data_IF_829318006726
#
_entry.id   IF_829318006726
#
_cell.length_a   1.000
_cell.length_b   1.000
_cell.length_c   1.000
_cell.angle_alpha   90.00
_cell.angle_beta   90.00
_cell.angle_gamma   90.00
#
_symmetry.space_group_name_H-M   'P 1'
#
loop_
_entity.id
_entity.type
_entity.pdbx_description
1 polymer ?
#
# COMPACT_ATOMS: atom_id res chain seq x y z
N UNK A 1 -43.40 -6.05 10.58
CA UNK A 1 -43.08 -8.05 10.88
C UNK A 1 -42.65 -8.00 9.45
N UNK A 2 -41.61 -8.59 9.34
CA UNK A 2 -41.13 -9.04 8.07
C UNK A 2 -40.87 -10.35 8.07
N UNK A 3 -41.69 -11.40 7.06
CA UNK A 3 -41.94 -12.49 7.01
C UNK A 3 -40.37 -13.17 6.86
N UNK A 4 -39.48 -13.95 7.57
CA UNK A 4 -38.50 -14.64 7.35
C UNK A 4 -38.49 -15.33 5.89
N UNK A 5 -36.79 -15.54 5.33
CA UNK A 5 -37.10 -15.81 3.88
C UNK A 5 -37.14 -17.09 4.05
N UNK A 6 -38.25 -17.72 3.24
CA UNK A 6 -37.84 -19.44 2.78
C UNK A 6 -36.37 -19.84 2.62
N UNK A 7 -36.87 -21.43 2.52
CA UNK A 7 -35.92 -21.91 2.58
C UNK A 7 -34.91 -21.84 1.49
N UNK A 8 -35.12 -21.65 0.30
CA UNK A 8 -34.80 -21.82 -1.01
C UNK A 8 -34.19 -20.66 -1.13
N UNK A 9 -34.16 -19.06 -0.38
CA UNK A 9 -33.95 -17.54 -0.40
C UNK A 9 -32.52 -18.04 0.41
N UNK A 10 -32.40 -18.57 1.75
CA UNK A 10 -31.62 -19.00 2.45
C UNK A 10 -30.38 -19.80 1.68
N UNK A 11 -30.50 -20.54 1.36
CA UNK A 11 -29.30 -21.52 0.16
C UNK A 11 -29.13 -20.58 -0.56
N UNK A 12 -29.58 -19.56 -1.77
CA UNK A 12 -29.02 -18.71 -2.66
C UNK A 12 -27.92 -17.77 -1.65
N UNK A 13 -28.65 -17.33 -0.78
CA UNK A 13 -27.70 -16.45 -0.03
C UNK A 13 -26.17 -17.12 0.38
N UNK A 14 -26.42 -18.25 1.12
CA UNK A 14 -25.46 -18.86 1.27
C UNK A 14 -24.44 -19.10 0.27
N UNK A 15 -24.68 -19.08 -0.58
CA UNK A 15 -23.91 -19.62 -1.99
C UNK A 15 -23.52 -18.52 -2.16
N UNK A 16 -24.04 -17.46 -2.22
CA UNK A 16 -23.88 -16.09 -2.62
C UNK A 16 -22.52 -15.70 -1.81
N UNK A 17 -22.59 -15.92 -0.16
CA UNK A 17 -21.36 -15.46 0.31
C UNK A 17 -20.49 -15.98 0.77
N UNK A 18 -20.17 -17.65 -0.03
CA UNK A 18 -19.14 -18.57 -0.17
C UNK A 18 -18.34 -18.26 -1.62
N UNK A 19 -19.22 -17.84 -2.37
CA UNK A 19 -18.70 -17.43 -3.82
C UNK A 19 -17.83 -15.91 -3.59
N UNK A 20 -18.56 -14.89 -2.38
CA UNK A 20 -17.57 -13.76 -2.37
C UNK A 20 -16.78 -13.61 -1.83
N UNK A 21 -16.50 -14.88 -0.77
CA UNK A 21 -15.04 -15.53 0.03
C UNK A 21 -14.51 -15.76 -0.73
N UNK A 22 -14.41 -16.84 -1.64
CA UNK A 22 -13.89 -17.82 -2.21
C UNK A 22 -13.03 -16.43 -3.77
N UNK A 23 -13.76 -15.55 -3.81
CA UNK A 23 -13.63 -14.49 -5.19
C UNK A 23 -12.47 -13.71 -4.41
N UNK A 24 -12.31 -13.27 -3.01
CA UNK A 24 -11.23 -12.22 -2.08
C UNK A 24 -10.57 -13.14 -1.65
N UNK A 25 -10.19 -14.51 -1.74
CA UNK A 25 -9.16 -15.14 -1.13
C UNK A 25 -8.16 -15.61 -2.80
N UNK A 26 -9.02 -15.44 -4.19
CA UNK A 26 -8.33 -15.52 -5.33
C UNK A 26 -7.72 -14.12 -5.72
N UNK A 27 -8.31 -13.26 -5.30
CA UNK A 27 -8.05 -11.66 -5.78
C UNK A 27 -6.76 -11.69 -4.89
N UNK A 28 -6.64 -11.75 -3.77
CA UNK A 28 -5.51 -11.67 -2.43
C UNK A 28 -4.18 -13.21 -3.73
N UNK A 29 -4.43 -13.81 -4.11
CA UNK A 29 -3.86 -14.94 -4.68
C UNK A 29 -2.83 -14.31 -5.46
N UNK A 30 -3.38 -13.62 -7.29
CA UNK A 30 -3.50 -13.61 -7.98
C UNK A 30 -2.07 -12.84 -8.36
N UNK A 31 -1.59 -11.80 -7.44
CA UNK A 31 -0.42 -11.19 -7.95
C UNK A 31 0.67 -12.51 -7.19
N UNK A 32 0.36 -13.06 -6.63
CA UNK A 32 1.64 -13.67 -6.24
C UNK A 32 1.95 -14.91 -7.31
N UNK A 33 0.76 -15.66 -7.65
CA UNK A 33 0.40 -16.42 -8.56
C UNK A 33 1.50 -15.84 -10.22
N UNK A 34 1.72 -14.47 -10.38
CA UNK A 34 1.99 -13.83 -11.41
C UNK A 34 3.24 -14.32 -10.95
N UNK A 35 3.87 -13.61 -9.48
CA UNK A 35 5.26 -13.10 -9.61
C UNK A 35 5.73 -14.98 -9.56
N UNK A 36 5.72 -16.03 -9.68
CA UNK A 36 5.82 -17.07 -9.37
C UNK A 36 5.66 -18.03 -10.68
N UNK A 37 5.09 -17.13 -11.40
CA UNK A 37 4.71 -17.74 -13.10
C UNK A 37 5.50 -16.98 -13.96
N UNK A 38 5.24 -15.79 -13.63
CA UNK A 38 7.26 -14.73 -14.39
C UNK A 38 8.61 -14.90 -13.92
N UNK A 39 8.71 -15.73 -12.46
CA UNK A 39 9.81 -16.69 -12.17
C UNK A 39 10.42 -17.47 -12.90
N UNK A 40 9.69 -18.61 -13.38
CA UNK A 40 9.37 -19.37 -14.34
C UNK A 40 9.89 -19.86 -15.24
N UNK A 41 9.29 -18.35 -16.26
CA UNK A 41 9.78 -17.95 -17.42
C UNK A 41 11.56 -17.71 -17.98
N UNK A 42 11.41 -17.97 -18.84
CA UNK A 42 13.32 -17.76 -19.88
C UNK A 42 13.82 -16.50 -19.51
N UNK A 43 15.03 -16.39 -19.34
CA UNK A 43 15.48 -14.74 -19.70
C UNK A 43 14.98 -13.90 -20.97
N UNK A 44 14.69 -14.78 -22.04
CA UNK A 44 14.46 -13.94 -23.40
C UNK A 44 12.88 -14.09 -23.33
N UNK A 45 12.18 -14.18 -22.73
CA UNK A 45 10.60 -14.36 -22.34
C UNK A 45 9.76 -12.87 -22.00
N UNK A 46 10.64 -11.98 -22.41
CA UNK A 46 10.01 -10.47 -21.87
C UNK A 46 8.65 -9.97 -22.16
N UNK A 47 8.35 -10.49 -23.11
CA UNK A 47 6.92 -10.13 -23.48
C UNK A 47 5.97 -10.78 -22.66
N UNK A 48 6.31 -12.41 -22.64
CA UNK A 48 5.37 -13.06 -21.96
C UNK A 48 5.42 -12.95 -20.42
N UNK A 49 6.21 -12.47 -19.95
CA UNK A 49 6.04 -12.14 -18.61
C UNK A 49 5.51 -10.96 -18.13
N UNK A 50 5.50 -9.92 -19.16
CA UNK A 50 4.61 -8.88 -19.29
C UNK A 50 2.84 -8.87 -19.39
N UNK A 51 2.52 -9.75 -20.65
CA UNK A 51 1.61 -10.56 -20.61
C UNK A 51 0.91 -11.09 -20.18
N UNK A 52 1.43 -12.35 -18.95
CA UNK A 52 1.19 -12.89 -18.36
C UNK A 52 0.89 -12.54 -16.98
N UNK A 53 1.61 -11.11 -16.32
CA UNK A 53 1.08 -10.21 -14.96
C UNK A 53 0.08 -9.28 -15.97
N UNK A 54 0.22 -9.06 -16.87
CA UNK A 54 -0.68 -8.18 -17.33
C UNK A 54 -2.63 -8.47 -16.65
N UNK A 55 -1.96 -10.03 -17.44
CA UNK A 55 -3.13 -10.87 -17.26
C UNK A 55 -4.49 -10.95 -16.33
N UNK A 56 -3.26 -11.60 -15.64
CA UNK A 56 -3.92 -11.74 -13.85
C UNK A 56 -4.04 -10.46 -13.17
N UNK A 57 -3.70 -9.52 -13.81
CA UNK A 57 -4.24 -7.70 -12.97
C UNK A 57 -5.81 -7.86 -13.29
N UNK A 58 -5.51 -7.99 -14.69
CA UNK A 58 -7.30 -7.88 -14.99
C UNK A 58 -8.24 -8.73 -14.82
N UNK A 59 -7.77 -10.17 -14.73
CA UNK A 59 -8.63 -11.06 -13.92
C UNK A 59 -9.05 -10.39 -12.56
N UNK A 60 -8.06 -10.03 -11.66
CA UNK A 60 -8.19 -9.19 -10.43
C UNK A 60 -9.41 -8.05 -10.48
N UNK A 61 -8.97 -7.34 -11.78
CA UNK A 61 -10.22 -5.98 -11.47
C UNK A 61 -11.49 -6.61 -12.34
N UNK A 62 -11.60 -7.72 -12.95
CA UNK A 62 -12.48 -8.12 -13.27
C UNK A 62 -13.47 -8.74 -11.66
N UNK A 63 -12.51 -9.00 -10.71
CA UNK A 63 -13.10 -10.08 -9.46
C UNK A 63 -13.81 -8.53 -8.99
N UNK A 64 -12.96 -7.82 -8.76
CA UNK A 64 -13.32 -5.88 -8.16
C UNK A 64 -14.46 -6.03 -8.65
N UNK A 65 -14.94 -5.98 -10.07
CA UNK A 65 -15.99 -5.58 -10.39
C UNK A 65 -17.67 -6.61 -10.45
N UNK A 66 -17.08 -7.64 -9.85
CA UNK A 66 -18.21 -8.45 -9.60
C UNK A 66 -18.15 -8.13 -8.09
N UNK A 67 -17.35 -7.98 -7.09
CA UNK A 67 -17.63 -7.63 -5.91
C UNK A 67 -18.04 -5.86 -5.43
N UNK A 68 -18.16 -5.63 -7.02
CA UNK A 68 -18.49 -3.66 -6.43
C UNK A 68 -19.82 -3.96 -6.02
N UNK A 69 -21.14 -5.01 -6.17
CA UNK A 69 -22.37 -4.26 -5.50
C UNK A 69 -22.53 -4.52 -4.25
N UNK A 70 -22.24 -5.90 -3.64
CA UNK A 70 -22.26 -5.97 -2.01
C UNK A 70 -21.64 -5.02 -1.38
N UNK A 71 -20.07 -4.26 -1.81
CA UNK A 71 -19.47 -3.45 -1.26
C UNK A 71 -20.02 -1.61 -1.35
N UNK A 72 -20.35 -1.67 -2.43
CA UNK A 72 -21.29 -0.20 -2.99
C UNK A 72 -22.12 -0.41 -1.72
N UNK A 73 -23.21 -1.50 -1.90
CA UNK A 73 -24.23 -1.95 -0.40
C UNK A 73 -24.00 -1.38 1.07
N UNK A 74 -22.77 -1.22 0.93
CA UNK A 74 -22.39 -1.31 2.22
C UNK A 74 -22.19 -2.26 3.34
N UNK A 75 -22.06 -3.31 2.12
CA UNK A 75 -21.41 -4.79 2.87
C UNK A 75 -20.15 -5.17 2.95
N UNK A 76 -19.18 -5.98 4.08
CA UNK A 76 -18.37 -5.87 4.21
C UNK A 76 -17.92 -7.55 4.24
N UNK A 77 -16.97 -8.03 2.72
CA UNK A 77 -16.46 -9.53 2.51
C UNK A 77 -15.55 -9.59 3.45
N UNK A 78 -15.84 -11.19 4.00
CA UNK A 78 -14.75 -11.54 4.70
C UNK A 78 -14.49 -12.88 4.26
N UNK A 79 -13.38 -12.94 3.96
CA UNK A 79 -12.70 -14.74 4.09
C UNK A 79 -11.44 -15.00 4.65
N UNK A 80 -11.41 -16.58 5.18
CA UNK A 80 -10.50 -16.58 6.12
C UNK A 80 -10.16 -18.30 5.92
N UNK A 81 -9.18 -18.23 6.31
CA UNK A 81 -8.18 -19.52 5.75
C UNK A 81 -7.16 -19.80 6.87
N UNK A 82 -7.60 -21.06 7.83
CA UNK A 82 -7.00 -21.15 8.92
C UNK A 82 -5.67 -21.75 8.82
N UNK A 83 -4.89 -20.93 9.29
CA UNK A 83 -3.09 -21.08 9.17
C UNK A 83 -1.95 -21.31 10.10
N UNK A 84 -2.45 -20.77 11.45
CA UNK A 84 -1.63 -20.95 12.53
C UNK A 84 -2.57 -20.61 13.71
N UNK A 85 -3.59 -22.03 13.64
CA UNK A 85 -4.42 -22.25 15.18
C UNK A 85 -4.33 -21.63 15.81
N UNK A 86 -3.16 -22.57 16.44
CA UNK A 86 -2.49 -22.41 17.91
C UNK A 86 -2.01 -21.23 18.18
N UNK A 87 -1.85 -19.91 17.80
CA UNK A 87 -1.59 -18.52 17.67
C UNK A 87 -2.29 -17.98 17.64
N UNK A 88 -3.69 -18.15 17.23
CA UNK A 88 -4.65 -17.61 16.92
C UNK A 88 -4.25 -16.78 15.61
N UNK A 89 -2.97 -16.93 14.79
CA UNK A 89 -3.06 -16.07 13.15
C UNK A 89 -3.83 -17.39 12.43
N UNK A 90 -4.85 -16.87 11.77
CA UNK A 90 -5.77 -17.12 10.82
C UNK A 90 -5.21 -16.24 9.41
N UNK A 91 -5.27 -16.31 8.04
CA UNK A 91 -5.11 -15.04 7.28
C UNK A 91 -6.50 -15.27 6.68
N UNK A 92 -6.90 -14.10 7.07
CA UNK A 92 -8.14 -12.92 7.46
C UNK A 92 -8.09 -12.10 6.15
N UNK A 93 -8.55 -12.31 5.44
CA UNK A 93 -8.82 -10.84 4.50
C UNK A 93 -10.32 -10.16 4.90
N UNK A 94 -10.65 -8.70 4.57
CA UNK A 94 -11.80 -7.85 4.70
C UNK A 94 -11.09 -7.07 3.68
N UNK A 95 -12.84 -6.91 2.60
CA UNK A 95 -13.41 -5.99 2.02
C UNK A 95 -14.35 -5.36 2.39
N UNK A 96 -14.05 -3.94 2.24
CA UNK A 96 -14.94 -2.60 2.66
C UNK A 96 -14.73 -1.93 1.31
N UNK A 97 -15.36 -1.03 1.28
CA UNK A 97 -15.82 0.21 0.26
C UNK A 97 -14.08 0.77 -0.10
N UNK A 98 -13.59 1.38 1.20
CA UNK A 98 -12.13 1.75 1.08
C UNK A 98 -10.74 0.67 0.79
N UNK A 99 -11.07 -0.22 1.17
CA UNK A 99 -10.27 -1.68 0.62
C UNK A 99 -10.13 -1.90 -0.77
N UNK A 100 -11.84 -1.64 -1.22
CA UNK A 100 -11.92 -1.67 -2.85
C UNK A 100 -11.34 -1.20 -3.54
N UNK A 101 -11.52 0.42 -3.27
CA UNK A 101 -10.98 1.66 -3.72
C UNK A 101 -9.87 1.54 -3.72
N UNK A 102 -8.57 0.95 -3.14
CA UNK A 102 -7.20 1.13 -2.92
C UNK A 102 -7.19 0.30 -3.96
N UNK A 103 -7.00 -1.31 -3.44
CA UNK A 103 -6.80 -2.70 -4.30
C UNK A 103 -7.25 -2.12 -5.85
N UNK A 104 -8.40 -1.72 -6.59
CA UNK A 104 -8.40 -1.26 -7.59
C UNK A 104 -7.12 -0.23 -8.10
N UNK A 105 -7.00 1.31 -7.05
CA UNK A 105 -6.07 1.97 -7.87
C UNK A 105 -4.86 1.08 -7.77
N UNK A 106 -4.28 0.22 -7.01
CA UNK A 106 -3.32 -0.82 -6.98
C UNK A 106 -3.17 -1.56 -8.45
N UNK A 107 -4.10 -2.22 -8.57
CA UNK A 107 -4.59 -2.96 -9.82
C UNK A 107 -4.23 -1.71 -11.13
N UNK A 108 -5.03 -1.06 -11.17
CA UNK A 108 -5.58 0.16 -12.78
C UNK A 108 -4.09 0.44 -12.60
N UNK A 109 -3.16 0.89 -12.11
CA UNK A 109 -2.05 1.64 -12.04
C UNK A 109 -1.17 0.59 -11.95
N UNK A 110 -0.91 -0.58 -11.76
CA UNK A 110 -0.09 -1.87 -11.78
C UNK A 110 0.19 -1.97 -13.66
N UNK A 111 -1.23 -2.17 -14.11
CA UNK A 111 -1.44 -2.54 -15.17
C UNK A 111 -0.52 -1.78 -16.28
N UNK A 112 -1.00 -0.12 -15.91
CA UNK A 112 -0.67 1.04 -16.73
C UNK A 112 1.46 0.92 -16.73
N UNK A 113 1.95 0.87 -15.24
CA UNK A 113 3.16 0.31 -15.16
C UNK A 113 3.81 -0.96 -15.71
N UNK A 114 2.91 -1.83 -15.76
CA UNK A 114 3.07 -3.41 -16.39
C UNK A 114 3.87 -2.64 -18.10
N UNK A 115 2.66 -2.33 -18.80
CA UNK A 115 2.47 -1.98 -20.17
C UNK A 115 3.87 -0.84 -20.21
N UNK A 116 4.57 -0.05 -19.38
CA UNK A 116 5.49 0.96 -19.35
C UNK A 116 6.79 0.47 -19.80
N UNK A 117 6.59 -0.51 -18.10
CA UNK A 117 7.95 -1.54 -18.02
C UNK A 117 8.32 -2.39 -19.40
N UNK A 118 7.51 -2.62 -20.41
CA UNK A 118 7.37 -3.73 -21.35
C UNK A 118 8.40 -3.02 -22.59
N UNK A 119 8.08 -1.64 -22.52
CA UNK A 119 8.99 -0.65 -23.27
C UNK A 119 10.30 0.22 -23.03
N UNK A 120 10.43 -0.03 -21.72
CA UNK A 120 11.17 0.70 -20.59
C UNK A 120 12.49 -0.14 -20.25
N UNK A 121 12.42 -1.50 -20.58
CA UNK A 121 13.43 -2.57 -19.82
C UNK A 121 14.15 -2.63 -20.85
N UNK A 122 15.85 -2.81 -21.36
CA UNK A 122 16.25 -3.27 -22.04
C UNK A 122 15.91 -4.81 -22.88
N UNK A 123 16.80 -4.97 -23.78
CA UNK A 123 16.66 -6.67 -23.69
C UNK A 123 17.97 -7.42 -22.87
N UNK A 124 18.87 -6.22 -22.10
CA UNK A 124 19.87 -6.80 -21.51
C UNK A 124 19.36 -7.00 -19.97
N UNK A 125 17.83 -6.80 -19.82
CA UNK A 125 17.09 -6.89 -18.00
C UNK A 125 17.31 -8.06 -17.90
N UNK A 126 17.56 -8.64 -16.79
CA UNK A 126 16.69 -9.40 -16.20
C UNK A 126 15.15 -9.45 -16.21
N UNK A 127 14.36 -9.40 -17.37
CA UNK A 127 12.92 -9.10 -16.93
C UNK A 127 11.92 -9.53 -16.34
N UNK A 128 12.10 -10.59 -16.47
CA UNK A 128 11.12 -11.95 -15.99
C UNK A 128 11.30 -12.15 -14.68
N UNK A 129 12.66 -11.66 -13.76
CA UNK A 129 12.61 -11.49 -12.17
C UNK A 129 12.28 -9.89 -12.05
N UNK A 130 12.11 -8.88 -13.06
CA UNK A 130 11.57 -7.76 -12.78
C UNK A 130 10.41 -7.79 -12.14
N UNK A 131 9.23 -8.42 -13.33
CA UNK A 131 7.89 -8.67 -12.75
C UNK A 131 7.69 -9.62 -11.84
N UNK A 132 8.54 -10.57 -11.42
CA UNK A 132 8.05 -11.31 -10.34
C UNK A 132 8.01 -10.74 -9.20
N UNK A 133 9.15 -9.84 -8.97
CA UNK A 133 9.62 -8.76 -7.84
C UNK A 133 8.47 -8.32 -7.85
N UNK A 134 8.20 -6.88 -8.96
CA UNK A 134 6.49 -6.39 -9.00
C UNK A 134 5.44 -7.00 -8.35
N UNK A 135 5.05 -8.22 -9.30
CA UNK A 135 4.23 -8.65 -8.48
C UNK A 135 4.46 -9.47 -7.35
N UNK A 136 4.94 -9.65 -6.58
CA UNK A 136 5.29 -9.83 -5.59
C UNK A 136 4.52 -9.15 -4.27
N UNK A 137 5.90 -7.68 -4.89
CA UNK A 137 5.08 -6.68 -4.10
C UNK A 137 3.91 -6.11 -4.14
N UNK A 138 3.22 -6.32 -5.15
CA UNK A 138 1.96 -5.83 -5.92
C UNK A 138 0.92 -7.13 -3.91
N UNK A 139 1.01 -8.16 -4.64
CA UNK A 139 0.40 -8.86 -3.75
C UNK A 139 0.91 -8.97 -1.97
N UNK A 140 2.06 -8.67 -1.89
CA UNK A 140 1.94 -7.96 -0.53
C UNK A 140 1.33 -7.15 -0.22
N UNK A 141 1.56 -5.82 -1.48
CA UNK A 141 0.64 -4.57 -1.03
C UNK A 141 -0.84 -4.79 -0.75
N UNK A 142 -1.58 -5.93 -1.49
CA UNK A 142 -2.77 -5.60 -1.53
C UNK A 142 -3.16 -6.77 -0.49
N UNK A 143 -2.51 -7.45 0.05
CA UNK A 143 -2.24 -8.06 1.52
C UNK A 143 -1.77 -7.32 2.59
N UNK A 144 -1.61 -6.50 2.56
CA UNK A 144 -1.52 -5.45 3.61
C UNK A 144 -2.83 -4.36 3.50
N UNK A 145 -3.70 -4.24 2.57
CA UNK A 145 -4.93 -3.55 2.30
C UNK A 145 -6.02 -3.86 2.62
N UNK A 146 -5.62 -5.79 1.85
CA UNK A 146 -7.27 -6.88 2.61
C UNK A 146 -6.71 -7.19 3.76
N UNK A 147 -6.05 -6.99 4.82
CA UNK A 147 -5.43 -7.86 6.48
C UNK A 147 -7.22 -7.88 6.83
N UNK A 148 -7.84 -8.64 7.32
CA UNK A 148 -8.46 -9.01 8.45
C UNK A 148 -8.19 -8.88 9.87
N UNK A 149 -6.50 -9.06 9.71
CA UNK A 149 -6.15 -9.66 11.22
C UNK A 149 -4.38 -8.41 11.70
N UNK A 150 -5.10 -7.95 12.56
CA UNK A 150 -3.67 -6.51 12.48
C UNK A 150 -2.47 -7.35 12.84
N UNK A 151 -1.64 -8.61 12.69
CA UNK A 151 -0.71 -9.19 12.75
C UNK A 151 -0.33 -9.76 11.85
N UNK A 152 -1.02 -10.48 11.18
CA UNK A 152 -1.12 -9.81 9.38
C UNK A 152 -0.95 -8.96 8.76
N UNK A 153 -1.27 -8.11 8.56
CA UNK A 153 -1.00 -7.27 8.11
C UNK A 153 0.22 -6.32 8.54
N UNK A 154 0.76 -6.46 9.57
CA UNK A 154 2.14 -6.23 9.83
C UNK A 154 3.39 -7.51 8.92
N UNK A 155 2.91 -8.65 8.83
CA UNK A 155 3.57 -9.53 8.44
C UNK A 155 3.94 -9.25 6.84
N UNK A 156 2.36 -8.37 6.15
CA UNK A 156 2.37 -8.17 4.56
C UNK A 156 3.40 -6.70 4.44
N UNK A 157 3.48 -6.25 5.48
CA UNK A 157 3.74 -4.53 6.06
C UNK A 157 5.45 -4.50 5.36
N UNK A 158 6.10 -5.74 6.96
CA UNK A 158 7.44 -6.45 6.18
C UNK A 158 7.54 -6.71 5.03
N UNK A 159 6.97 -7.55 4.41
CA UNK A 159 6.99 -8.23 2.79
C UNK A 159 7.27 -6.93 1.92
N UNK A 160 6.51 -6.50 1.87
CA UNK A 160 6.44 -4.70 0.90
C UNK A 160 7.81 -3.69 1.57
N UNK A 161 8.55 -4.00 2.34
CA UNK A 161 9.66 -3.31 2.96
C UNK A 161 10.86 -4.37 2.04
N UNK A 162 10.65 -5.90 2.83
CA UNK A 162 11.63 -6.63 1.20
C UNK A 162 11.72 -6.22 0.17
N UNK A 163 10.09 -6.60 0.26
CA UNK A 163 10.39 -6.75 -1.52
C UNK A 163 10.82 -5.33 -2.31
N UNK A 164 10.29 -4.17 -1.89
CA UNK A 164 10.52 -2.80 -2.32
C UNK A 164 12.18 -2.73 -2.05
N UNK A 165 12.99 -3.48 -1.33
CA UNK A 165 14.08 -3.12 -1.30
C UNK A 165 15.11 -3.85 -2.79
N UNK A 166 14.22 -5.09 -2.88
CA UNK A 166 14.87 -5.73 -4.29
C UNK A 166 14.18 -5.25 -5.28
N UNK A 167 13.39 -4.51 -4.88
CA UNK A 167 13.02 -3.52 -6.65
C UNK A 167 13.41 -2.05 -6.46
N UNK A 168 14.03 -1.35 -5.64
CA UNK A 168 15.35 -0.16 -5.45
C UNK A 168 16.66 -0.69 -5.70
N UNK A 169 16.48 -1.71 -5.61
CA UNK A 169 18.45 -2.22 -5.79
C UNK A 169 18.10 -3.08 -6.57
N UNK A 170 17.42 -2.89 -7.90
CA UNK A 170 17.30 -3.37 -9.04
C UNK A 170 18.16 -3.62 -10.11
N UNK A 171 19.15 -2.95 -10.14
CA UNK A 171 20.74 -2.78 -10.89
C UNK A 171 21.68 -2.62 -9.75
N UNK A 172 21.63 -3.52 -8.81
CA UNK A 172 22.38 -3.87 -7.78
C UNK A 172 23.97 -3.58 -8.32
N UNK A 173 24.40 -3.51 -9.71
CA UNK A 173 25.65 -3.00 -9.79
C UNK A 173 26.03 -1.48 -9.77
N UNK A 174 25.03 -0.75 -9.47
CA UNK A 174 25.01 0.88 -8.78
C UNK A 174 25.46 0.65 -7.37
N UNK A 175 26.24 1.68 -7.06
CA UNK A 175 26.38 2.13 -5.96
C UNK A 175 25.16 2.81 -5.40
N UNK A 176 24.45 3.76 -6.05
CA UNK A 176 23.56 5.02 -5.44
C UNK A 176 22.00 4.13 -5.51
N UNK A 177 22.26 3.01 -6.22
CA UNK A 177 20.72 1.80 -6.09
C UNK A 177 21.00 0.84 -4.45
N UNK A 178 22.58 0.45 -4.86
CA UNK A 178 22.56 -0.85 -2.98
C UNK A 178 22.59 0.25 -1.87
N UNK A 179 23.20 1.78 -1.95
CA UNK A 179 22.63 2.40 -1.16
C UNK A 179 21.33 3.06 -0.62
N UNK A 180 20.70 3.67 -1.59
CA UNK A 180 19.23 3.93 -1.92
C UNK A 180 17.98 2.88 -0.78
N UNK A 181 18.67 1.43 -1.55
CA UNK A 181 17.78 -0.06 -1.06
C UNK A 181 17.97 -0.10 0.12
N UNK A 182 19.32 -0.15 0.72
CA UNK A 182 19.48 -0.45 2.13
C UNK A 182 18.82 0.75 2.90
N UNK A 183 18.48 1.96 2.37
CA UNK A 183 18.40 3.05 3.41
C UNK A 183 17.08 3.10 3.65
N UNK A 184 16.09 2.61 2.61
CA UNK A 184 14.74 2.11 2.64
C UNK A 184 14.63 1.01 3.62
N UNK A 185 14.89 -0.06 3.30
CA UNK A 185 14.61 -0.95 3.61
C UNK A 185 14.90 -1.06 5.43
N UNK A 186 16.06 -0.44 6.02
CA UNK A 186 16.68 0.01 7.26
C UNK A 186 15.24 1.10 7.67
N UNK A 187 15.07 2.25 7.52
CA UNK A 187 14.05 2.91 8.16
C UNK A 187 12.77 2.58 7.75
N UNK A 188 12.44 2.00 7.23
CA UNK A 188 11.03 1.26 7.07
C UNK A 188 10.73 0.32 7.49
N UNK A 189 12.12 -1.11 7.82
CA UNK A 189 11.61 -1.83 8.44
C UNK A 189 11.94 -1.54 9.98
N UNK A 190 12.60 -0.93 10.37
CA UNK A 190 12.73 -0.24 11.75
C UNK A 190 11.42 0.47 12.31
N UNK A 191 10.36 1.35 11.07
CA UNK A 191 9.17 1.64 11.59
C UNK A 191 8.12 0.18 11.88
N UNK A 192 8.10 -0.53 10.60
CA UNK A 192 7.80 -1.78 10.96
C UNK A 192 7.56 -2.47 12.02
N UNK A 193 9.01 -2.35 12.83
CA UNK A 193 8.75 -3.26 14.14
C UNK A 193 8.22 -2.17 15.02
N UNK A 194 8.05 -1.00 15.27
CA UNK A 194 7.47 -0.09 16.29
C UNK A 194 6.14 -0.66 15.66
N UNK A 195 5.26 -0.80 14.83
CA UNK A 195 4.39 -0.99 14.07
C UNK A 195 3.69 -2.62 14.87
N UNK A 196 4.99 -3.12 14.53
CA UNK A 196 4.31 -4.67 15.48
C UNK A 196 4.09 -4.36 16.59
N UNK A 197 4.95 -3.80 17.71
CA UNK A 197 5.28 -3.57 18.80
C UNK A 197 3.39 -2.85 19.09
N UNK A 198 2.96 -1.62 18.40
CA UNK A 198 2.00 -0.93 18.78
C UNK A 198 0.71 -1.98 18.49
N UNK A 199 0.41 -2.53 17.31
CA UNK A 199 -0.04 -3.84 16.99
C UNK A 199 -0.47 -4.55 17.80
N UNK A 200 0.89 -5.36 18.98
CA UNK A 200 0.39 -6.45 19.89
C UNK A 200 -0.04 -6.01 21.00
N UNK A 201 0.01 -4.44 21.64
CA UNK A 201 -0.10 -3.75 22.36
C UNK A 201 -1.67 -3.50 22.00
N UNK A 202 -2.38 -3.18 21.23
CA UNK A 202 -4.13 -2.85 20.96
C UNK A 202 -4.46 -4.17 20.71
N UNK A 203 -3.83 -4.75 20.20
CA UNK A 203 -4.69 -6.69 19.88
C UNK A 203 -4.97 -7.06 21.49
N UNK A 204 -3.72 -6.78 22.44
CA UNK A 204 -4.31 -6.98 24.07
C UNK A 204 -5.54 -6.07 24.67
N UNK A 205 -5.62 -4.77 24.55
CA UNK A 205 -6.44 -3.78 24.90
C UNK A 205 -7.38 -4.15 23.98
N UNK A 206 -7.36 -4.44 23.36
CA UNK A 206 -9.09 -4.77 22.28
C UNK A 206 -9.44 -6.40 22.64
N UNK A 207 -8.56 -7.33 23.06
CA UNK A 207 -9.35 -8.54 23.59
C UNK A 207 -8.73 -9.35 22.44
N UNK A 208 -8.34 -9.06 21.25
CA UNK A 208 -8.27 -9.31 19.85
C UNK A 208 -7.24 -8.74 18.85
N UNK A 209 -6.92 -9.87 18.01
CA UNK A 209 -6.42 -9.39 16.57
C UNK A 209 -6.95 -9.29 15.31
N UNK A 210 -7.94 -9.53 15.70
CA UNK A 210 -9.38 -9.49 14.86
C UNK A 210 -9.56 -7.88 14.13
N UNK A 211 -9.41 -7.39 12.98
CA UNK A 211 -9.33 -6.15 12.51
C UNK A 211 -11.34 -5.09 13.27
N UNK A 212 -11.82 -6.08 12.88
CA UNK A 212 -13.06 -5.66 13.32
C UNK A 212 -13.32 -5.63 14.86
N UNK A 213 -12.59 -6.55 15.78
CA UNK A 213 -12.71 -6.46 17.19
C UNK A 213 -11.57 -5.13 17.52
N UNK A 214 -10.73 -4.77 16.74
CA UNK A 214 -10.07 -3.86 16.82
C UNK A 214 -10.91 -2.20 16.46
N UNK A 215 -11.10 -2.39 15.59
CA UNK A 215 -11.83 -0.80 14.85
C UNK A 215 -13.00 -0.38 16.17
N UNK A 216 -13.53 -1.70 17.10
CA UNK A 216 -14.66 -1.48 17.89
C UNK A 216 -14.30 -1.33 18.92
N UNK A 217 -13.15 -1.15 18.83
CA UNK A 217 -12.49 -1.22 20.68
C UNK A 217 -12.20 0.13 21.10
N UNK A 218 -12.05 1.47 20.24
CA UNK A 218 -11.14 2.48 20.16
C UNK A 218 -11.67 3.28 21.46
N UNK A 219 -12.59 3.17 22.20
CA UNK A 219 -12.71 4.34 23.46
C UNK A 219 -12.06 3.67 24.52
N UNK A 220 -12.02 1.96 24.52
CA UNK A 220 -11.01 1.21 25.27
C UNK A 220 -9.65 2.03 24.94
N UNK A 221 -9.25 1.73 23.87
CA UNK A 221 -7.76 2.16 23.43
C UNK A 221 -7.60 3.82 24.02
N UNK A 222 -8.20 4.38 23.69
CA UNK A 222 -7.67 5.85 23.96
C UNK A 222 -8.02 6.07 25.50
N UNK A 223 -8.68 5.49 26.04
CA UNK A 223 -8.72 5.08 27.35
C UNK A 223 -7.86 5.09 28.46
N UNK A 224 -6.87 3.97 28.03
CA UNK A 224 -5.94 3.17 28.27
C UNK A 224 -4.52 3.74 28.31
N UNK A 225 -4.05 3.90 29.64
CA UNK A 225 -2.84 3.97 30.34
C UNK A 225 -1.42 4.22 29.04
N UNK A 226 -1.07 3.24 28.65
CA UNK A 226 -0.45 2.75 27.18
C UNK A 226 -0.99 4.00 26.26
N UNK A 227 -1.86 4.33 25.62
CA UNK A 227 -2.32 4.98 24.78
C UNK A 227 -1.06 5.99 23.75
N UNK A 228 -0.18 7.32 24.68
CA UNK A 228 0.29 8.22 24.22
C UNK A 228 1.42 6.93 23.41
N UNK A 229 1.99 5.79 24.33
CA UNK A 229 3.41 5.01 23.71
C UNK A 229 2.68 4.29 22.27
N UNK A 230 1.34 3.71 22.28
CA UNK A 230 1.03 2.80 21.68
C UNK A 230 0.64 4.28 20.39
N UNK A 231 0.58 4.99 20.23
CA UNK A 231 0.13 6.03 19.42
C UNK A 231 1.36 6.45 18.79
N UNK A 232 2.55 6.48 19.59
CA UNK A 232 3.63 6.53 19.34
C UNK A 232 4.58 5.48 18.30
N UNK A 233 4.40 4.35 18.43
CA UNK A 233 4.73 3.72 18.26
C UNK A 233 3.98 3.01 16.63
N UNK A 234 3.11 3.40 16.44
CA UNK A 234 2.13 3.61 15.50
C UNK A 234 2.29 4.52 14.55
N UNK A 235 2.88 5.60 14.73
CA UNK A 235 2.90 6.82 14.33
C UNK A 235 4.45 6.83 13.14
N UNK A 236 5.03 5.81 14.17
CA UNK A 236 6.78 5.15 13.84
C UNK A 236 6.45 4.70 12.51
N UNK A 237 5.82 3.55 12.40
CA UNK A 237 5.42 2.62 11.23
C UNK A 237 4.87 3.78 10.60
N UNK A 238 3.94 4.27 10.55
CA UNK A 238 3.09 4.66 9.52
C UNK A 238 3.90 5.86 8.83
N UNK A 239 4.56 6.70 9.80
CA UNK A 239 5.20 8.53 9.38
C UNK A 239 7.12 7.42 8.52
N UNK A 240 7.69 6.36 9.15
CA UNK A 240 8.85 6.18 8.09
C UNK A 240 8.23 5.50 6.60
N UNK A 241 7.33 4.54 6.41
CA UNK A 241 6.71 4.36 5.36
C UNK A 241 6.35 5.13 4.34
N UNK A 242 5.59 5.77 4.75
CA UNK A 242 4.86 7.26 3.90
C UNK A 242 5.77 8.64 3.90
N UNK A 243 7.37 8.39 4.33
CA UNK A 243 8.23 9.55 3.92
C UNK A 243 7.99 10.96 4.84
N UNK A 244 7.04 11.01 5.59
CA UNK A 244 6.90 11.61 6.75
C UNK A 244 8.88 12.58 7.54
N UNK A 245 8.22 13.69 7.58
CA UNK A 245 9.57 14.55 8.52
C UNK A 245 9.88 13.90 9.65
N UNK A 246 10.49 13.44 10.31
CA UNK A 246 11.70 13.74 9.78
C UNK A 246 12.52 12.20 8.76
N UNK A 247 11.23 11.32 8.97
CA UNK A 247 12.18 9.98 7.83
C UNK A 247 12.00 9.99 6.60
N UNK A 248 11.89 11.03 5.92
CA UNK A 248 11.73 11.29 4.54
C UNK A 248 12.73 11.26 3.73
N UNK A 249 13.63 11.06 4.38
CA UNK A 249 15.46 11.05 3.50
C UNK A 249 15.36 10.14 2.31
N UNK A 250 14.96 8.77 3.03
CA UNK A 250 15.10 7.67 2.03
C UNK A 250 14.36 8.03 1.01
N UNK A 251 13.28 8.28 0.64
CA UNK A 251 12.68 8.24 -0.66
C UNK A 251 13.43 9.21 -1.77
N UNK A 252 14.20 10.16 -1.54
CA UNK A 252 15.34 10.38 -2.63
C UNK A 252 16.05 9.77 -3.23
N UNK A 253 16.51 8.92 -2.15
CA UNK A 253 17.78 7.93 -2.58
C UNK A 253 17.02 6.90 -3.25
N UNK A 254 15.51 6.02 -3.13
CA UNK A 254 14.82 5.34 -3.70
C UNK A 254 14.80 5.98 -5.38
N UNK A 255 14.98 7.29 -5.41
CA UNK A 255 15.03 7.27 -7.06
C UNK A 255 15.78 6.73 -7.78
N UNK A 256 17.32 5.93 -7.29
CA UNK A 256 17.62 5.02 -7.96
C UNK A 256 17.89 4.07 -8.70
N UNK A 257 15.88 3.47 -8.58
CA UNK A 257 15.47 2.17 -9.54
C UNK A 257 14.86 2.64 -10.46
N UNK A 258 14.70 1.98 -10.86
CA UNK A 258 14.03 2.01 -12.78
C UNK A 258 12.85 2.90 -12.44
N UNK A 259 12.67 3.84 -13.40
CA UNK A 259 11.24 4.66 -13.15
C UNK A 259 10.01 3.70 -13.42
N UNK A 260 9.70 2.34 -13.89
CA UNK A 260 8.53 1.90 -13.68
C UNK A 260 8.30 1.19 -11.96
N UNK A 261 9.28 0.72 -11.59
CA UNK A 261 9.19 0.60 -10.30
C UNK A 261 9.09 2.27 -9.26
N UNK A 262 9.97 3.28 -9.60
CA UNK A 262 9.91 4.48 -8.77
C UNK A 262 8.05 5.09 -9.03
N UNK A 263 7.48 4.62 -10.79
CA UNK A 263 6.31 5.23 -10.96
C UNK A 263 5.18 4.24 -9.86
N UNK A 264 5.30 3.23 -10.02
CA UNK A 264 4.80 2.17 -8.95
C UNK A 264 4.66 2.29 -7.35
N UNK A 265 5.62 2.26 -6.87
CA UNK A 265 6.18 2.44 -5.32
C UNK A 265 5.46 3.89 -5.06
N UNK A 266 5.95 5.01 -5.74
CA UNK A 266 5.70 6.53 -4.72
C UNK A 266 4.25 7.26 -5.42
N UNK A 267 3.47 6.36 -6.55
CA UNK A 267 2.57 6.85 -6.98
C UNK A 267 1.38 5.98 -6.04
N UNK A 268 1.26 4.51 -6.05
CA UNK A 268 0.01 4.10 -5.63
C UNK A 268 -0.32 2.89 -4.82
N UNK A 269 1.51 2.45 -3.94
CA UNK A 269 1.76 1.45 -3.21
C UNK A 269 2.71 1.81 -2.05
N UNK A 270 3.85 1.62 -2.21
CA UNK A 270 4.16 2.03 -0.95
C UNK A 270 4.30 2.93 0.43
N UNK A 271 4.50 4.29 -0.17
CA UNK A 271 4.16 5.13 0.41
C UNK A 271 3.09 5.29 0.62
N UNK A 272 2.20 4.69 0.33
CA UNK A 272 0.37 5.03 0.78
C UNK A 272 0.07 4.16 2.29
N UNK A 273 0.78 3.01 2.08
CA UNK A 273 0.71 1.93 2.96
C UNK A 273 0.21 2.74 4.70
N UNK A 274 1.06 3.82 4.51
CA UNK A 274 1.10 4.45 5.82
C UNK A 274 0.27 5.59 6.20
N UNK A 275 -0.12 6.42 5.12
CA UNK A 275 -1.38 6.96 4.83
C UNK A 275 -2.86 6.60 5.13
N UNK A 276 -2.68 5.14 4.62
CA UNK A 276 -3.75 4.06 4.50
C UNK A 276 -3.87 3.14 6.16
N UNK A 277 -2.99 3.38 6.74
CA UNK A 277 -2.83 2.72 7.88
C UNK A 277 -4.05 4.20 8.90
N UNK A 278 -2.94 5.31 8.81
CA UNK A 278 -3.77 6.47 9.88
C UNK A 278 -5.13 6.81 9.53
N UNK A 279 -5.77 6.58 8.28
CA UNK A 279 -7.27 7.06 7.88
C UNK A 279 -7.72 5.23 8.34
N UNK A 280 -7.50 4.40 8.23
CA UNK A 280 -8.31 2.95 8.69
C UNK A 280 -8.24 3.02 10.26
N UNK A 281 -6.75 3.55 11.22
CA UNK A 281 -6.71 3.56 12.42
C UNK A 281 -7.61 4.64 12.96
N UNK A 282 -7.72 6.16 12.10
CA UNK A 282 -8.61 6.80 13.08
C UNK A 282 -9.96 6.35 13.56
N UNK A 283 -10.17 5.94 13.68
CA UNK A 283 -11.66 5.80 14.72
C UNK A 283 -10.76 4.69 16.02
N UNK A 284 -10.04 4.07 15.65
CA UNK A 284 -9.05 3.65 16.85
C UNK A 284 -8.36 4.37 17.88
N UNK A 285 -7.47 5.24 16.98
CA UNK A 285 -6.49 5.60 17.75
C UNK A 285 -6.87 7.76 17.41
N UNK A 286 -7.65 8.15 17.03
CA UNK A 286 -8.44 9.62 16.15
C UNK A 286 -8.30 9.93 17.41
N UNK A 287 -9.45 12.08 16.96
CA UNK A 287 -10.28 12.14 18.05
C UNK A 287 -9.58 12.36 19.49
N UNK A 288 -8.43 12.60 19.75
CA UNK A 288 -7.57 12.94 20.68
C UNK A 288 -6.98 14.21 20.26
N UNK A 289 -6.45 15.02 21.06
CA UNK A 289 -5.96 16.07 20.80
C UNK A 289 -4.59 15.50 20.57
N UNK A 290 -3.98 14.47 21.20
CA UNK A 290 -2.09 13.94 20.84
C UNK A 290 -2.33 13.78 19.48
N UNK A 291 -3.53 13.03 18.94
CA UNK A 291 -3.77 12.77 18.00
C UNK A 291 -3.59 13.86 16.64
N UNK A 292 -4.84 14.57 17.02
CA UNK A 292 -4.45 15.88 16.11
C UNK A 292 -3.32 16.73 16.17
N UNK A 293 -2.68 16.92 17.14
CA UNK A 293 -1.34 17.80 16.87
C UNK A 293 -0.20 17.04 16.77
N UNK A 294 -0.31 15.70 16.44
CA UNK A 294 0.67 15.20 15.92
C UNK A 294 0.70 14.71 14.42
N UNK A 295 -0.33 14.20 14.37
CA UNK A 295 -1.06 14.20 12.68
C UNK A 295 -0.82 15.28 11.81
N UNK A 296 -1.43 16.09 12.43
CA UNK A 296 -1.81 17.54 11.40
C UNK A 296 -0.25 17.71 11.52
N UNK A 297 0.25 17.70 12.27
CA UNK A 297 1.60 19.04 12.83
C UNK A 297 2.37 18.62 11.96
N UNK A 298 2.47 17.00 12.19
CA UNK A 298 3.89 16.29 11.21
C UNK A 298 3.62 16.66 9.57
N UNK A 299 2.17 16.44 9.66
CA UNK A 299 1.80 16.46 8.07
C UNK A 299 2.02 17.68 7.38
N UNK A 300 1.57 18.82 8.06
CA UNK A 300 1.61 20.33 7.56
C UNK A 300 3.64 21.09 7.24
N UNK A 301 3.98 20.11 8.03
CA UNK A 301 5.51 20.30 8.28
C UNK A 301 5.96 19.39 7.05
N UNK A 302 5.77 18.37 6.55
CA UNK A 302 6.57 17.39 5.84
C UNK A 302 5.79 17.89 4.20
N UNK A 303 4.46 18.45 4.45
CA UNK A 303 3.90 19.59 3.28
C UNK A 303 4.79 20.47 2.94
N UNK A 304 5.33 21.61 4.04
CA UNK A 304 6.11 22.52 3.67
C UNK A 304 7.19 22.36 2.82
N UNK A 305 8.00 21.39 3.60
CA UNK A 305 9.22 21.20 3.63
C UNK A 305 9.63 20.36 2.61
N UNK A 306 8.81 19.83 2.06
CA UNK A 306 8.58 18.54 0.90
C UNK A 306 8.42 19.71 -0.39
N UNK A 307 7.57 20.53 -0.13
CA UNK A 307 7.86 21.74 -1.19
C UNK A 307 8.48 22.75 -1.82
N UNK A 308 9.16 22.93 -0.21
CA UNK A 308 10.63 23.96 -0.69
C UNK A 308 11.22 22.95 -1.24
N UNK A 309 12.01 22.39 -0.49
CA UNK A 309 13.13 21.33 -0.89
C UNK A 309 13.22 20.44 -2.71
N UNK A 310 11.72 20.63 -2.85
CA UNK A 310 10.99 20.40 -4.43
C UNK A 310 11.63 21.49 -5.46
N UNK A 311 11.78 23.26 -5.10
CA UNK A 311 12.03 23.62 -5.41
C UNK A 311 13.31 24.08 -6.23
N UNK A 312 14.14 23.34 -5.43
CA UNK A 312 16.04 23.42 -5.27
C UNK A 312 16.27 22.07 -5.93
N UNK A 313 15.21 21.19 -6.74
CA UNK A 313 15.76 19.78 -7.66
C UNK A 313 15.83 20.28 -8.84
N UNK A 314 16.78 19.95 -9.34
CA UNK A 314 17.06 20.44 -10.83
C UNK A 314 16.63 18.67 -11.46
N UNK A 315 17.05 17.26 -10.85
CA UNK A 315 16.77 16.21 -11.57
C UNK A 315 15.31 16.04 -11.65
N UNK A 316 14.38 15.86 -12.47
CA UNK A 316 13.17 15.45 -12.49
C UNK A 316 12.32 14.28 -11.18
N UNK A 317 13.82 13.09 -11.04
CA UNK A 317 12.96 12.12 -10.47
C UNK A 317 12.73 13.01 -8.74
N UNK A 318 13.81 13.48 -8.97
CA UNK A 318 14.35 14.39 -7.04
C UNK A 318 13.37 15.13 -7.39
N UNK A 319 12.86 15.86 -8.52
CA UNK A 319 11.98 16.98 -7.80
C UNK A 319 10.11 16.30 -7.78
N UNK A 320 10.35 15.05 -8.44
CA UNK A 320 9.27 14.47 -8.13
C UNK A 320 9.10 13.66 -6.88
N UNK A 321 10.14 13.21 -6.18
CA UNK A 321 9.96 12.40 -5.01
C UNK A 321 10.20 14.14 -3.97
N UNK A 322 10.62 15.09 -3.87
CA UNK A 322 10.26 15.93 -3.05
C UNK A 322 8.72 16.43 -2.72
N UNK A 323 8.29 16.51 -4.39
CA UNK A 323 6.46 16.37 -4.42
C UNK A 323 5.75 15.38 -4.10
N UNK A 324 6.32 14.39 -4.02
CA UNK A 324 5.42 12.99 -3.26
C UNK A 324 5.31 13.15 -2.05
N UNK A 325 6.65 13.83 -1.25
CA UNK A 325 6.96 13.83 -0.01
C UNK A 325 5.79 15.13 0.35
N UNK A 326 6.10 15.85 0.08
CA UNK A 326 4.96 17.16 0.12
C UNK A 326 3.27 17.05 0.09
N UNK A 327 3.04 16.27 -0.83
CA UNK A 327 1.45 15.79 -1.08
C UNK A 327 1.31 14.62 0.05
N UNK A 328 2.32 13.79 0.09
CA UNK A 328 1.99 12.93 1.20
C UNK A 328 1.70 13.85 2.66
N UNK A 329 2.39 14.40 2.99
CA UNK A 329 2.33 15.56 4.17
C UNK A 329 0.81 15.95 3.89
N UNK A 330 0.69 16.83 3.23
CA UNK A 330 -0.88 17.52 2.92
C UNK A 330 -1.75 15.91 3.19
N UNK A 331 -1.69 14.71 2.75
CA UNK A 331 -2.93 13.65 3.04
C UNK A 331 -2.59 13.75 4.57
N UNK A 332 -1.83 13.32 5.11
CA UNK A 332 -1.25 13.11 6.62
C UNK A 332 -2.08 13.87 7.43
N UNK A 333 -2.01 15.77 6.84
CA UNK A 333 -2.18 16.67 7.80
C UNK A 333 -4.07 16.63 7.40
N UNK A 334 -4.43 16.01 6.70
CA UNK A 334 -5.99 15.96 6.37
C UNK A 334 -6.23 14.51 7.26
N UNK A 335 -5.95 13.49 7.17
CA UNK A 335 -5.80 12.45 8.38
C UNK A 335 -5.92 12.94 9.60
N UNK A 336 -5.30 13.94 10.15
CA UNK A 336 -5.10 14.40 11.62
C UNK A 336 -6.04 14.62 11.93
N UNK A 337 -6.82 16.02 11.24
CA UNK A 337 -8.43 16.82 11.21
C UNK A 337 -9.28 16.00 11.96
N UNK A 338 -9.43 14.36 11.90
CA UNK A 338 -10.03 13.72 12.13
C UNK A 338 -11.32 13.89 12.14
N UNK A 339 -12.52 14.78 11.44
CA UNK A 339 -13.95 14.99 11.78
C UNK A 339 -14.32 14.16 10.25
N UNK A 340 -15.58 13.46 11.01
CA UNK A 340 -16.12 12.77 10.00
C UNK A 340 -16.35 13.13 8.43
N UNK A 341 -16.12 14.13 8.29
CA UNK A 341 -16.62 14.83 6.88
C UNK A 341 -15.29 15.30 6.37
N UNK A 342 -14.00 15.51 7.32
CA UNK A 342 -12.76 15.69 6.57
C UNK A 342 -12.28 14.44 5.67
N UNK A 343 -12.51 13.27 6.49
CA UNK A 343 -12.07 12.00 6.15
C UNK A 343 -12.31 11.70 4.41
N UNK A 344 -13.15 12.32 3.95
CA UNK A 344 -13.34 11.95 2.36
C UNK A 344 -12.38 12.69 1.49
N UNK A 345 -11.67 13.78 2.24
CA UNK A 345 -10.49 14.56 1.47
C UNK A 345 -9.20 14.07 1.47
N UNK A 346 -8.48 13.40 2.31
CA UNK A 346 -7.71 12.68 2.06
C UNK A 346 -7.91 11.27 1.20
N UNK A 347 -8.70 11.16 1.53
CA UNK A 347 -9.16 10.06 0.40
C UNK A 347 -9.42 10.01 -0.81
N UNK A 348 -10.03 11.23 -1.40
CA UNK A 348 -10.27 11.97 -2.61
C UNK A 348 -8.65 12.51 -3.22
N UNK A 349 -7.84 13.10 -2.58
CA UNK A 349 -6.21 13.05 -2.79
C UNK A 349 -5.71 12.26 -3.09
N UNK A 350 -5.57 10.77 -2.23
CA UNK A 350 -4.91 9.71 -2.78
C UNK A 350 -5.40 8.98 -4.14
N UNK A 351 -6.04 9.39 -4.48
CA UNK A 351 -6.79 8.92 -5.66
C UNK A 351 -6.37 9.47 -6.63
N UNK A 352 -6.09 10.76 -6.42
CA UNK A 352 -6.01 12.32 -7.75
C UNK A 352 -4.15 11.63 -7.45
N UNK A 353 -3.58 12.08 -6.52
CA UNK A 353 -2.21 12.16 -6.26
C UNK A 353 -1.33 10.87 -6.90
N UNK A 354 -2.39 9.13 -6.87
CA UNK A 354 -2.14 8.52 -7.55
C UNK A 354 -1.90 8.35 -8.81
N UNK A 355 -2.78 8.77 -9.17
CA UNK A 355 -2.97 9.38 -11.06
C UNK A 355 -1.91 10.15 -11.48
N UNK A 356 -1.87 11.54 -11.21
CA UNK A 356 -1.41 12.49 -11.98
C UNK A 356 0.65 12.04 -11.18
N UNK A 357 0.40 10.79 -10.39
CA UNK A 357 2.05 11.06 -9.90
C UNK A 357 2.67 9.69 -10.84
N UNK A 358 1.91 8.81 -10.82
CA UNK A 358 2.10 7.62 -11.75
C UNK A 358 2.57 8.10 -13.48
N UNK A 359 1.76 9.08 -13.76
CA UNK A 359 1.89 9.60 -15.14
C UNK A 359 3.15 10.35 -15.40
N UNK A 360 3.23 11.15 -14.29
CA UNK A 360 4.70 11.58 -13.91
C UNK A 360 6.13 11.27 -14.21
N UNK A 361 5.72 10.46 -13.67
CA UNK A 361 7.27 9.54 -13.16
C UNK A 361 7.21 8.72 -14.28
N UNK A 362 6.56 8.09 -15.36
CA UNK A 362 6.40 7.42 -16.78
C UNK A 362 6.74 8.57 -17.27
N UNK A 363 6.19 9.77 -17.08
CA UNK A 363 6.93 11.08 -19.01
C UNK A 363 8.44 11.24 -17.75
N UNK A 364 8.79 11.81 -17.10
CA UNK A 364 9.82 11.80 -16.64
C UNK A 364 11.15 10.55 -17.26
N UNK A 365 10.78 9.29 -16.62
CA UNK A 365 11.42 8.21 -17.46
C UNK A 365 11.36 7.79 -19.20
N UNK A 366 10.03 8.70 -20.12
CA UNK A 366 10.75 8.83 -21.28
C UNK A 366 11.82 9.75 -21.32
N UNK A 367 11.02 10.67 -20.76
CA UNK A 367 12.46 11.78 -21.08
C UNK A 367 13.93 11.59 -21.20
N UNK A 368 14.11 10.78 -19.87
CA UNK A 368 15.62 10.55 -19.64
C UNK A 368 15.81 9.24 -20.41
N UNK A 369 15.23 8.71 -20.97
CA UNK A 369 15.20 7.71 -21.80
C UNK A 369 15.71 7.92 -23.80
N UNK A 370 14.45 9.12 -23.79
CA UNK A 370 14.97 9.89 -25.17
C UNK A 370 16.25 10.62 -25.26
N UNK A 371 16.49 11.42 -24.26
CA UNK A 371 17.34 12.92 -24.32
C UNK A 371 18.73 12.00 -23.43
N UNK A 372 18.54 10.87 -22.86
CA UNK A 372 19.46 10.74 -22.07
C UNK A 372 19.94 11.61 -21.13
N UNK A 373 18.83 12.44 -19.94
CA UNK A 373 19.33 13.19 -19.11
C UNK A 373 18.10 13.13 -18.34
N UNK A 374 18.14 13.15 -16.70
CA UNK A 374 17.06 14.03 -16.43
C UNK A 374 17.42 14.98 -15.72
N UNK A 375 18.32 16.19 -15.81
CA UNK A 375 19.02 17.52 -15.69
C UNK A 375 17.88 18.04 -16.42
N UNK A 376 17.05 19.02 -15.69
CA UNK A 376 16.18 20.21 -16.23
C UNK A 376 17.18 21.85 -16.81
N UNK A 377 18.19 21.79 -16.40
CA UNK A 377 19.02 22.86 -17.27
C UNK A 377 19.83 22.72 -18.71
#
# INVERSE_FOLDING_TARGET
>A
MGAAPGPGARERCHDAEMIEENLLLILAALPFLAAVLASTLSATAHSAAAWVSGLLLVCGLVILGILHGPVAGGEVIRGTVRWIPSLGLNLAFRMDGFVWMFVTLVFGIGILVLIYARYYLSKADPVPRFYAFLMAFTGAMVGVLMSGNIVMLVVFWELTSLLSFLLVGYWHQGQAARDGARMALIVTGAGGLCLLLAMLVIGQIAGGYDLDIVLASGDAVRAHPLYPLVLALFLLGCFTKSAQMPFHFWLPGAMAAPTPVSAFLHSATMVKAGVFLLIRFSPVLGQTELWFFTVTGVGMLTLLLGSFFALFRHDLKGLLAYSTISHLGLITALAGIGSTGAILAPIFHIVNHAVFKASLFMAAGIIDHETGTRDMR
#
